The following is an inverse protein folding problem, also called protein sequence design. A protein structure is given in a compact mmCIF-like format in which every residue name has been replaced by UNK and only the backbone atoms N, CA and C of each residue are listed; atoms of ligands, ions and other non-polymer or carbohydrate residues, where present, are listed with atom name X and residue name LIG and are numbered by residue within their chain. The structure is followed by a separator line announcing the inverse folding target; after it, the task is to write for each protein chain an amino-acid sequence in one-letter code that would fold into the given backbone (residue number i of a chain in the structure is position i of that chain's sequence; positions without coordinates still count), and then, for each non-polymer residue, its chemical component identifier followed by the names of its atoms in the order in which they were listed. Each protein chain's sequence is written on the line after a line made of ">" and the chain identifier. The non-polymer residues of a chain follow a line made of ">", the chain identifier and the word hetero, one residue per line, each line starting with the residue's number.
data_IF_292101921906
#
_entry.id   IF_292101921906
#
_cell.length_a   1.000
_cell.length_b   1.000
_cell.length_c   1.000
_cell.angle_alpha   90.00
_cell.angle_beta   90.00
_cell.angle_gamma   90.00
#
_symmetry.space_group_name_H-M   'P 1'
#
loop_
_entity.id
_entity.type
_entity.pdbx_description
1 polymer ?
#
# COMPACT_ATOMS: atom_id res chain seq x y z
N UNK A 1 3.65 20.61 7.33
CA UNK A 1 3.94 19.95 6.49
C UNK A 1 3.10 17.96 7.48
N UNK A 2 2.23 17.52 6.89
CA UNK A 2 1.88 16.75 7.65
C UNK A 2 3.27 14.97 8.02
N UNK A 3 3.07 14.68 8.91
CA UNK A 3 3.82 13.88 9.53
C UNK A 3 3.59 12.54 8.03
N UNK A 4 4.84 12.10 7.74
CA UNK A 4 4.75 10.79 6.61
C UNK A 4 4.16 9.79 7.60
N UNK A 5 3.62 8.88 7.22
CA UNK A 5 2.98 7.80 7.86
C UNK A 5 4.49 6.68 8.46
N UNK A 6 4.20 6.09 9.22
CA UNK A 6 5.23 4.60 9.44
C UNK A 6 4.90 3.74 8.52
N UNK A 7 6.17 2.68 8.47
CA UNK A 7 5.69 1.50 7.66
C UNK A 7 4.09 0.54 8.05
N UNK A 8 3.99 0.49 9.42
CA UNK A 8 2.69 -0.13 9.84
C UNK A 8 1.67 0.54 9.16
N UNK A 9 1.42 2.17 9.50
CA UNK A 9 0.78 3.23 9.77
C UNK A 9 0.07 3.10 7.85
N UNK A 10 1.53 2.98 7.11
CA UNK A 10 1.36 3.35 5.59
C UNK A 10 0.67 1.41 5.37
N UNK A 11 0.91 0.63 5.63
CA UNK A 11 -0.10 -0.75 5.47
C UNK A 11 -1.06 -0.79 5.60
N UNK A 12 -1.58 -0.61 7.09
CA UNK A 12 -3.03 0.12 7.41
C UNK A 12 -3.72 1.22 6.45
N UNK A 13 -2.78 2.15 5.73
CA UNK A 13 -3.91 2.92 4.98
C UNK A 13 -4.03 2.20 3.70
N UNK A 14 -2.84 1.02 3.23
CA UNK A 14 -3.51 0.70 1.91
C UNK A 14 -3.93 -0.74 1.86
N UNK A 15 -3.74 -1.30 2.47
CA UNK A 15 -4.81 -2.52 2.44
C UNK A 15 -6.09 -2.38 1.85
N UNK A 16 -7.33 -1.51 2.54
CA UNK A 16 -8.15 -1.36 2.36
C UNK A 16 -8.53 -1.32 0.61
N UNK A 17 -7.41 -0.47 -0.16
CA UNK A 17 -7.47 -0.29 -1.37
C UNK A 17 -7.09 -1.61 -2.14
N UNK A 18 -6.58 -2.99 -1.79
CA UNK A 18 -6.63 -3.77 -2.68
C UNK A 18 -7.69 -4.23 -2.75
N UNK A 19 -7.76 -4.47 -4.18
CA UNK A 19 -9.14 -5.21 -4.98
C UNK A 19 -8.29 -6.35 -6.13
N UNK A 20 -9.21 -6.98 -6.40
CA UNK A 20 -9.14 -8.38 -7.46
C UNK A 20 -8.92 -7.25 -8.51
N UNK A 21 -8.10 -7.37 -9.60
CA UNK A 21 -7.77 -7.08 -11.56
C UNK A 21 -8.75 -7.97 -11.91
N UNK A 22 -8.69 -7.49 -13.23
CA UNK A 22 -9.67 -8.06 -14.38
C UNK A 22 -8.74 -9.08 -14.81
N UNK A 23 -7.66 -9.33 -14.89
CA UNK A 23 -7.40 -10.44 -14.88
C UNK A 23 -7.59 -11.31 -13.49
N UNK A 24 -7.81 -12.90 -13.71
CA UNK A 24 -9.07 -14.02 -12.95
C UNK A 24 -7.24 -13.96 -11.84
N UNK A 25 -7.97 -14.47 -10.45
CA UNK A 25 -7.13 -14.43 -9.35
C UNK A 25 -5.77 -13.59 -9.68
N UNK A 26 -5.62 -12.41 -10.05
CA UNK A 26 -4.56 -11.53 -9.49
C UNK A 26 -5.49 -10.31 -8.86
N UNK A 27 -4.85 -9.85 -7.75
CA UNK A 27 -5.10 -8.60 -6.86
C UNK A 27 -4.16 -7.70 -6.94
N UNK A 28 -4.60 -6.33 -6.73
CA UNK A 28 -3.64 -5.52 -6.97
C UNK A 28 -4.05 -4.15 -5.75
N UNK A 29 -3.39 -2.90 -5.72
CA UNK A 29 -3.26 -1.89 -4.75
C UNK A 29 -4.64 -1.08 -6.34
N UNK A 30 -5.51 -0.41 -5.52
CA UNK A 30 -6.12 0.41 -6.83
C UNK A 30 -6.49 2.03 -5.91
N UNK A 31 -5.47 3.19 -6.37
CA UNK A 31 -5.84 4.12 -5.10
C UNK A 31 -7.25 4.71 -5.92
N UNK A 32 -8.22 4.46 -7.06
CA UNK A 32 -9.50 5.00 -7.63
C UNK A 32 -10.60 4.47 -6.19
N UNK A 33 -10.14 3.63 -5.25
CA UNK A 33 -10.74 3.19 -4.15
C UNK A 33 -10.79 4.20 -2.62
N UNK A 34 -9.55 4.90 -2.92
CA UNK A 34 -9.51 5.76 -2.02
C UNK A 34 -10.61 7.11 -2.25
N UNK A 35 -11.16 7.61 -1.37
CA UNK A 35 -12.24 9.06 -1.24
C UNK A 35 -10.53 9.71 -1.52
N UNK A 36 -11.34 11.25 -2.09
CA UNK A 36 -10.69 12.03 -2.70
C UNK A 36 -9.43 12.49 -1.43
N UNK A 37 -10.54 12.91 -0.26
CA UNK A 37 -9.73 13.32 0.77
C UNK A 37 -8.28 12.18 1.60
N UNK A 38 -8.24 11.19 1.34
CA UNK A 38 -7.24 9.71 1.47
C UNK A 38 -6.69 9.64 0.40
N UNK A 39 -6.54 10.22 -0.87
CA UNK A 39 -5.90 10.30 -2.05
C UNK A 39 -4.31 10.10 -1.64
N UNK A 40 -3.94 11.47 -1.22
CA UNK A 40 -2.93 12.08 -1.44
C UNK A 40 -1.94 11.41 -0.06
N UNK A 41 -2.73 11.24 1.04
CA UNK A 41 -2.38 10.57 2.26
C UNK A 41 -1.91 8.53 1.69
N UNK A 42 -2.68 8.15 0.93
CA UNK A 42 -2.47 7.04 0.47
C UNK A 42 -1.82 6.39 -0.68
N UNK A 43 -0.90 7.88 -1.45
CA UNK A 43 -0.31 8.26 -2.14
C UNK A 43 1.28 8.00 -1.43
N UNK A 44 1.40 8.85 -0.39
CA UNK A 44 2.44 8.96 0.36
C UNK A 44 3.06 7.29 1.16
N UNK A 45 1.71 6.84 2.00
CA UNK A 45 1.91 5.09 1.95
C UNK A 45 2.39 4.23 1.19
N UNK A 46 2.20 4.84 0.04
CA UNK A 46 2.51 3.65 -1.09
C UNK A 46 4.07 3.75 -1.41
N UNK A 47 4.25 5.42 -1.02
CA UNK A 47 5.53 5.31 -1.41
C UNK A 47 6.50 5.38 0.09
N UNK A 48 6.34 5.31 1.16
CA UNK A 48 7.02 4.56 2.13
C UNK A 48 6.92 3.24 2.23
N UNK A 49 5.96 2.36 1.94
CA UNK A 49 6.13 1.09 1.71
C UNK A 49 7.15 0.74 0.72
N UNK A 50 7.28 1.12 -0.78
CA UNK A 50 8.31 1.09 -1.69
C UNK A 50 9.81 1.75 -0.92
N UNK A 51 9.76 2.54 -0.24
CA UNK A 51 10.90 2.99 -0.25
C UNK A 51 11.67 1.73 1.12
N UNK A 52 10.84 1.61 1.73
CA UNK A 52 11.42 0.49 3.23
C UNK A 52 11.85 -0.78 2.64
N UNK A 53 11.15 -1.08 1.05
CA UNK A 53 11.10 -2.24 0.48
C UNK A 53 12.54 -2.38 -0.35
N UNK A 54 12.54 -1.21 -1.09
CA UNK A 54 13.86 -0.78 -1.69
C UNK A 54 15.01 -0.56 -0.76
N UNK A 55 15.14 -0.13 0.16
CA UNK A 55 16.56 -0.02 1.34
C UNK A 55 16.41 -1.53 2.31
N UNK A 56 15.92 -2.56 1.69
CA UNK A 56 15.81 -3.80 2.28
C UNK A 56 15.71 -3.79 4.30
N UNK A 57 14.39 -3.03 4.25
CA UNK A 57 14.33 -3.14 5.99
C UNK A 57 13.15 -4.29 5.84
N UNK A 58 12.26 -4.39 4.73
CA UNK A 58 11.17 -5.49 4.97
C UNK A 58 11.37 -5.87 3.29
N UNK A 59 10.72 -6.98 3.88
CA UNK A 59 10.41 -8.17 2.25
C UNK A 59 9.52 -7.91 1.54
N UNK A 60 9.82 -7.85 -0.43
CA UNK A 60 8.07 -7.87 -0.72
C UNK A 60 7.48 -8.34 -0.86
N UNK A 61 7.31 -9.87 -0.36
CA UNK A 61 6.49 -10.90 -0.02
C UNK A 61 6.23 -10.46 1.30
N UNK A 62 7.06 -10.10 2.26
CA UNK A 62 6.36 -10.00 3.46
C UNK A 62 5.37 -8.69 3.71
N UNK A 63 5.49 -7.88 2.67
CA UNK A 63 4.25 -6.71 2.23
C UNK A 63 3.10 -7.07 1.54
N UNK A 64 3.49 -8.06 0.75
CA UNK A 64 2.42 -8.65 -0.09
C UNK A 64 1.53 -9.53 0.68
N UNK A 65 2.32 -10.13 1.37
CA UNK A 65 1.05 -11.10 2.65
C UNK A 65 0.64 -10.17 3.50
N UNK A 66 1.21 -9.05 4.09
CA UNK A 66 0.15 -8.06 4.78
C UNK A 66 -0.25 -7.17 4.14
N UNK A 67 -0.38 -7.48 3.08
CA UNK A 67 -1.29 -6.35 2.46
C UNK A 67 -2.65 -7.37 1.58
N UNK A 68 -2.36 -8.63 2.03
CA UNK A 68 -3.18 -9.33 1.41
C UNK A 68 -3.16 -9.91 -0.76
N UNK A 69 -1.83 -9.80 -1.07
CA UNK A 69 -1.85 -8.64 -2.13
C UNK A 69 -1.45 -10.86 -2.86
N UNK A 70 -0.75 -11.49 -1.90
CA UNK A 70 -0.74 -13.00 -2.25
C UNK A 70 -1.58 -14.13 -2.15
#
# INVERSE_FOLDING_TARGET
>A
MSKLPTLEEAIEIVRPLVKYSVVENQKHIDLSVATADKRMISQQALMVIKNSIDKGLVDQKEINTKLGLD
#
